data_IF_236309247876
#
_entry.id   IF_236309247876
#
_cell.length_a   1.000
_cell.length_b   1.000
_cell.length_c   1.000
_cell.angle_alpha   90.00
_cell.angle_beta   90.00
_cell.angle_gamma   90.00
#
_symmetry.space_group_name_H-M   'P 1'
#
loop_
_entity.id
_entity.type
_entity.pdbx_description
1 polymer ?
#
# COMPACT_ATOMS: atom_id res chain seq x y z
N UNK A 1 9.99 -2.39 -9.99
CA UNK A 1 11.30 -3.56 -9.91
C UNK A 1 12.23 -2.35 -10.54
N UNK A 2 14.13 -2.64 -10.94
CA UNK A 2 14.63 -2.14 -11.48
C UNK A 2 15.00 -3.15 -13.01
N UNK A 3 14.83 -2.23 -14.13
CA UNK A 3 14.70 -0.62 -14.07
C UNK A 3 13.54 -0.74 -14.25
N UNK A 4 13.07 0.48 -14.10
CA UNK A 4 11.09 1.11 -13.89
C UNK A 4 11.09 1.10 -15.53
N UNK A 5 9.59 1.48 -15.68
CA UNK A 5 9.30 2.36 -16.93
C UNK A 5 9.59 4.02 -16.74
N UNK A 6 9.78 4.88 -17.80
CA UNK A 6 10.19 5.84 -17.38
C UNK A 6 8.55 6.80 -16.54
N UNK A 7 8.96 7.29 -15.70
CA UNK A 7 7.73 7.99 -15.02
C UNK A 7 7.35 7.64 -13.82
N UNK A 8 7.38 6.14 -13.77
CA UNK A 8 7.04 5.46 -12.62
C UNK A 8 8.07 5.47 -11.78
N UNK A 9 7.48 4.92 -10.08
CA UNK A 9 8.27 5.35 -9.23
C UNK A 9 9.36 3.55 -9.11
N UNK A 10 10.10 3.65 -8.52
CA UNK A 10 10.81 2.37 -8.78
C UNK A 10 11.41 1.87 -7.65
N UNK A 11 11.45 0.45 -7.19
CA UNK A 11 12.12 0.12 -5.86
C UNK A 11 13.71 0.07 -6.30
N UNK A 12 14.38 0.18 -4.71
CA UNK A 12 16.35 0.19 -5.23
C UNK A 12 16.12 -1.08 -6.22
N UNK A 13 17.53 -0.62 -6.90
CA UNK A 13 18.19 -1.55 -7.99
C UNK A 13 18.99 -2.53 -7.07
N UNK A 14 19.10 -2.91 -5.59
CA UNK A 14 19.84 -3.90 -4.85
C UNK A 14 18.48 -4.97 -4.57
N UNK A 15 17.02 -4.21 -4.91
CA UNK A 15 16.07 -4.88 -4.51
C UNK A 15 15.44 -5.99 -5.64
N UNK A 16 16.10 -7.65 -5.84
CA UNK A 16 15.35 -8.32 -6.40
C UNK A 16 13.58 -8.61 -6.03
N UNK A 17 12.91 -9.43 -6.68
CA UNK A 17 11.68 -9.74 -6.51
C UNK A 17 10.88 -9.96 -5.57
N UNK A 18 11.82 -10.81 -5.21
CA UNK A 18 11.36 -11.99 -3.70
C UNK A 18 11.57 -10.90 -2.51
N UNK A 19 12.78 -10.11 -2.63
CA UNK A 19 12.57 -9.12 -1.53
C UNK A 19 11.16 -7.86 -1.64
N UNK A 20 10.94 -7.65 -2.81
CA UNK A 20 9.93 -6.91 -3.31
C UNK A 20 8.50 -7.42 -2.82
N UNK A 21 8.43 -8.61 -2.88
CA UNK A 21 7.10 -9.51 -2.13
C UNK A 21 7.14 -9.34 -1.00
N UNK A 22 8.41 -9.83 -0.14
CA UNK A 22 8.36 -10.08 0.82
C UNK A 22 8.44 -8.98 1.94
N UNK A 23 8.76 -7.28 0.98
CA UNK A 23 8.43 -6.24 2.15
C UNK A 23 7.01 -5.81 1.85
N UNK A 24 6.83 -6.13 0.75
CA UNK A 24 5.07 -6.00 0.65
C UNK A 24 4.13 -6.73 0.98
N UNK A 25 4.38 -7.71 1.30
CA UNK A 25 3.39 -8.35 2.24
C UNK A 25 3.74 -7.83 3.34
N UNK A 26 4.79 -7.44 3.97
CA UNK A 26 5.19 -7.67 5.54
C UNK A 26 4.07 -5.74 5.99
N UNK A 27 4.08 -4.99 4.66
CA UNK A 27 4.02 -3.73 5.23
C UNK A 27 2.02 -4.51 5.46
N UNK A 28 1.41 -5.05 4.29
CA UNK A 28 -0.16 -5.60 4.14
C UNK A 28 -0.05 -6.09 6.08
N UNK A 29 0.33 -7.00 6.48
CA UNK A 29 0.76 -7.73 7.48
C UNK A 29 0.97 -6.93 9.10
N UNK A 30 1.56 -6.28 8.53
CA UNK A 30 2.01 -5.02 10.11
C UNK A 30 1.02 -4.65 10.61
N UNK A 31 1.05 -4.36 11.81
CA UNK A 31 -0.14 -3.99 12.99
C UNK A 31 1.02 -2.72 13.34
N UNK A 32 1.73 -1.91 12.92
CA UNK A 32 2.25 -0.68 12.37
C UNK A 32 2.00 0.06 11.68
N UNK A 33 1.89 -0.60 10.24
CA UNK A 33 1.50 0.03 9.13
C UNK A 33 -0.09 1.17 9.60
N UNK A 34 0.42 2.51 8.64
CA UNK A 34 -0.89 3.11 8.65
C UNK A 34 -1.23 2.90 7.35
N UNK A 35 -3.06 2.86 7.91
CA UNK A 35 -4.16 2.85 6.95
C UNK A 35 -5.18 3.53 6.56
N UNK A 36 -5.62 3.70 5.81
CA UNK A 36 -6.84 4.83 5.16
C UNK A 36 -7.70 3.77 4.42
N UNK A 37 -9.26 4.17 4.51
CA UNK A 37 -10.48 3.61 3.05
C UNK A 37 -10.04 4.91 2.55
N UNK A 38 -9.65 4.45 1.15
CA UNK A 38 -9.40 5.39 0.08
C UNK A 38 -11.06 5.13 -0.57
N UNK A 39 -11.81 3.96 -0.22
CA UNK A 39 -13.08 3.62 -0.60
C UNK A 39 -13.98 3.04 0.61
N UNK A 40 -15.34 3.29 0.59
CA UNK A 40 -15.90 2.85 1.62
C UNK A 40 -16.03 3.72 3.05
N UNK A 41 -16.26 3.16 4.10
CA UNK A 41 -16.59 3.40 5.86
C UNK A 41 -16.05 2.91 6.38
N UNK A 42 -14.50 2.20 6.19
CA UNK A 42 -13.59 1.84 7.21
C UNK A 42 -13.94 0.47 7.21
N UNK A 43 -14.57 -0.28 6.50
CA UNK A 43 -14.71 -1.79 6.57
C UNK A 43 -14.40 -1.97 5.27
N UNK A 44 -14.54 -3.81 5.55
CA UNK A 44 -13.82 -4.46 4.22
C UNK A 44 -14.56 -4.69 2.65
N UNK A 45 -15.99 -3.95 2.64
CA UNK A 45 -17.13 -3.72 1.64
C UNK A 45 -17.21 -2.12 1.47
N UNK A 46 -17.57 -1.71 0.44
CA UNK A 46 -17.86 -0.36 0.14
C UNK A 46 -19.40 -0.42 0.51
N UNK A 47 -19.88 0.59 0.35
CA UNK A 47 -21.46 0.80 0.55
C UNK A 47 -22.40 0.04 -0.54
N UNK A 48 -21.64 -0.30 -2.20
CA UNK A 48 -22.37 -0.92 -2.97
C UNK A 48 -21.87 -2.55 -2.87
N UNK A 49 -21.35 -3.01 -1.79
CA UNK A 49 -20.81 -4.57 -1.66
C UNK A 49 -19.73 -4.96 -2.34
N UNK A 50 -18.64 -4.11 -3.11
CA UNK A 50 -17.66 -4.18 -3.56
C UNK A 50 -16.64 -4.55 -2.75
N UNK A 51 -15.56 -4.55 -2.74
CA UNK A 51 -14.39 -4.58 -1.98
C UNK A 51 -14.08 -3.05 -1.74
N UNK A 52 -13.59 -3.20 -0.60
CA UNK A 52 -13.04 -1.69 0.30
C UNK A 52 -12.14 -1.57 -0.27
N UNK A 53 -11.57 -0.41 -0.76
CA UNK A 53 -9.92 -0.14 -1.07
C UNK A 53 -9.54 0.63 -0.03
N UNK A 54 -8.41 -0.27 0.12
CA UNK A 54 -7.43 0.32 1.68
C UNK A 54 -6.31 0.88 1.09
N UNK A 55 -5.67 2.15 1.49
CA UNK A 55 -4.23 2.09 1.40
C UNK A 55 -2.90 1.83 2.09
N UNK A 56 -2.21 1.38 2.74
CA UNK A 56 -1.20 1.04 3.70
C UNK A 56 -0.12 1.89 3.12
N UNK A 57 0.84 2.09 4.55
CA UNK A 57 1.92 2.29 4.25
C UNK A 57 2.61 2.56 5.56
N UNK A 58 4.23 1.83 4.98
CA UNK A 58 4.73 2.07 6.25
C UNK A 58 6.37 1.75 5.69
N UNK A 59 7.84 2.37 6.32
CA UNK A 59 8.95 2.21 5.68
C UNK A 59 9.74 0.59 6.43
N UNK A 60 9.91 0.22 4.95
CA UNK A 60 10.83 -0.85 5.04
C UNK A 60 12.50 -0.74 4.85
N UNK A 61 13.19 -1.36 5.36
CA UNK A 61 14.63 -0.94 5.13
C UNK A 61 14.97 0.55 4.59
N UNK A 62 14.54 1.69 4.77
CA UNK A 62 14.46 2.52 4.56
C UNK A 62 13.78 3.04 3.45
N UNK A 63 13.28 2.28 2.62
CA UNK A 63 12.28 2.85 1.93
C UNK A 63 10.58 2.38 2.29
N UNK A 64 9.83 3.75 1.75
CA UNK A 64 8.33 4.15 2.44
C UNK A 64 7.80 3.51 1.07
N UNK A 65 7.12 2.16 1.90
CA UNK A 65 5.96 1.52 0.96
C UNK A 65 4.56 1.80 0.89
N UNK A 66 4.17 2.07 -0.31
CA UNK A 66 2.65 2.52 -0.56
C UNK A 66 1.91 0.97 -0.96
N UNK A 67 0.78 0.79 -0.39
CA UNK A 67 0.00 -0.83 -0.69
C UNK A 67 -1.49 -0.03 -0.62
N UNK A 68 -1.66 -0.83 -2.69
CA UNK A 68 -3.50 -0.45 -2.27
C UNK A 68 -3.98 -2.41 -2.14
N UNK A 69 -4.33 -2.10 -1.01
CA UNK A 69 -5.35 -3.27 -0.63
C UNK A 69 -6.91 -3.98 -0.40
N UNK A 70 -7.45 -4.84 -0.63
CA UNK A 70 -8.85 -5.39 -0.81
C UNK A 70 -9.05 -6.30 0.21
N UNK A 71 -9.56 -5.70 1.29
CA UNK A 71 -9.52 -7.10 2.72
C UNK A 71 -10.53 -8.08 2.28
N UNK A 72 -11.36 -7.52 1.61
CA UNK A 72 -12.40 -8.55 1.37
C UNK A 72 -12.04 -9.89 0.50
N UNK A 73 -11.26 -9.48 -0.10
CA UNK A 73 -10.72 -10.50 -0.71
C UNK A 73 -9.38 -10.94 -0.85
N UNK A 74 -8.54 -10.33 0.39
CA UNK A 74 -7.01 -10.67 0.59
C UNK A 74 -6.06 -10.13 -0.57
N UNK A 75 -6.50 -9.25 -1.30
CA UNK A 75 -5.52 -8.92 -2.11
C UNK A 75 -4.78 -7.63 -2.14
N UNK A 76 -3.95 -7.67 -2.61
CA UNK A 76 -2.78 -6.58 -2.84
C UNK A 76 -3.15 -6.01 -4.36
N UNK A 77 -3.74 -5.01 -4.88
CA UNK A 77 -4.45 -4.21 -6.12
C UNK A 77 -2.79 -3.50 -6.70
N UNK A 78 -1.80 -3.53 -5.66
CA UNK A 78 -0.96 -2.52 -6.28
C UNK A 78 0.33 -2.10 -4.96
N UNK A 79 1.36 -2.02 -5.19
CA UNK A 79 2.23 -1.41 -4.24
C UNK A 79 3.63 -0.64 -4.97
N UNK A 80 3.60 0.52 -4.39
CA UNK A 80 4.82 0.84 -4.76
C UNK A 80 5.76 1.67 -3.70
N UNK A 81 7.31 2.26 -4.45
CA UNK A 81 8.24 3.28 -3.55
C UNK A 81 7.58 4.20 -3.59
N UNK A 82 7.32 5.27 -2.77
CA UNK A 82 6.81 6.64 -2.63
C UNK A 82 7.02 7.48 -1.14
N UNK A 83 7.49 8.83 -2.00
CA UNK A 83 7.97 9.83 -0.99
C UNK A 83 7.26 10.64 -0.73
N UNK A 84 6.29 10.67 -1.66
CA UNK A 84 5.10 12.07 -1.68
C UNK A 84 3.95 11.98 -0.21
N UNK A 85 4.32 13.57 0.06
CA UNK A 85 3.33 13.77 1.11
C UNK A 85 1.53 12.92 1.28
N UNK A 86 1.44 12.48 2.34
CA UNK A 86 0.06 10.96 3.09
C UNK A 86 -0.64 12.44 2.41
N UNK A 87 -1.56 11.87 2.19
CA UNK A 87 -2.98 12.79 2.23
C UNK A 87 -3.14 12.86 3.59
N UNK A 88 -3.77 13.92 4.10
CA UNK A 88 -4.13 15.01 5.38
C UNK A 88 -5.30 14.29 5.12
N UNK A 89 -6.28 13.56 6.19
CA UNK A 89 -7.01 12.38 6.29
C UNK A 89 -7.83 13.59 7.33
N UNK A 90 -9.30 13.89 7.55
CA UNK A 90 -9.81 14.48 8.22
C UNK A 90 -9.79 12.98 9.47
N UNK A 91 -9.72 13.01 10.71
CA UNK A 91 -10.17 11.97 11.68
C UNK A 91 -11.60 11.96 11.70
N UNK A 92 -12.36 10.74 11.29
CA UNK A 92 -13.85 10.89 11.81
C UNK A 92 -13.54 10.77 12.74
N UNK A 93 -14.83 11.65 13.44
CA UNK A 93 -15.47 12.55 14.14
C UNK A 93 -16.00 11.54 14.93
#
# INVERSE_FOLDING_TARGET
>A
MWPGNPGEAVFPESWDATKIIYEVDGVVDSRNAKWYAQTGTGGALAKAGEPATWVSWEVRDGVRIRTVYQPAVGRIVTAFPDNEPIPIIPEEK
#
